data_IF_014925491460
#
_entry.id   IF_014925491460
#
_cell.length_a   1.000
_cell.length_b   1.000
_cell.length_c   1.000
_cell.angle_alpha   90.00
_cell.angle_beta   90.00
_cell.angle_gamma   90.00
#
_symmetry.space_group_name_H-M   'P 1'
#
loop_
_entity.id
_entity.type
_entity.pdbx_description
1 polymer ?
#
# COMPACT_ATOMS: atom_id res chain seq x y z
N UNK A 1 5.00 -0.80 -13.34
CA UNK A 1 4.43 0.81 -13.52
C UNK A 1 5.23 1.22 -14.45
N UNK A 2 5.03 2.06 -15.67
CA UNK A 2 6.30 2.69 -16.47
C UNK A 2 6.90 3.50 -15.73
N UNK A 3 6.98 4.11 -14.53
CA UNK A 3 7.73 5.12 -14.06
C UNK A 3 8.86 4.38 -13.51
N UNK A 4 8.83 3.31 -12.80
CA UNK A 4 10.08 2.34 -12.26
C UNK A 4 11.37 2.52 -13.00
N UNK A 5 11.81 2.68 -14.10
CA UNK A 5 12.53 2.69 -15.20
C UNK A 5 13.07 4.34 -15.04
N UNK A 6 12.60 5.12 -14.51
CA UNK A 6 13.26 6.90 -14.36
C UNK A 6 13.95 6.68 -12.73
N UNK A 7 15.26 6.37 -12.72
CA UNK A 7 15.63 7.27 -11.46
C UNK A 7 15.47 8.13 -10.66
N UNK A 8 14.97 8.50 -9.54
CA UNK A 8 14.75 9.37 -8.69
C UNK A 8 15.56 10.50 -9.20
N UNK A 9 15.55 12.06 -9.73
CA UNK A 9 16.77 12.66 -9.40
C UNK A 9 16.21 13.58 -8.31
N UNK A 10 17.82 13.15 -6.98
CA UNK A 10 17.55 13.53 -5.85
C UNK A 10 18.07 15.42 -5.97
N UNK A 11 18.97 16.17 -6.65
CA UNK A 11 19.48 17.70 -7.22
C UNK A 11 18.07 18.50 -7.23
N UNK A 12 16.69 17.41 -8.19
CA UNK A 12 15.58 18.06 -8.53
C UNK A 12 14.43 18.01 -7.36
N UNK A 13 14.80 16.80 -7.07
CA UNK A 13 13.90 16.99 -4.85
C UNK A 13 14.26 18.35 -4.63
N UNK A 14 15.72 17.80 -3.84
CA UNK A 14 16.15 19.37 -2.95
C UNK A 14 15.93 20.83 -3.71
N UNK A 15 15.73 21.06 -4.83
CA UNK A 15 15.20 22.29 -5.07
C UNK A 15 13.33 22.41 -5.51
N UNK A 16 12.89 21.52 -5.55
CA UNK A 16 11.26 21.47 -4.99
C UNK A 16 10.45 21.21 -3.85
N UNK A 17 11.46 20.69 -2.91
CA UNK A 17 11.35 20.40 -2.09
C UNK A 17 10.24 21.55 -0.60
N UNK A 18 10.92 23.04 -0.67
CA UNK A 18 10.51 23.95 -0.15
C UNK A 18 8.71 24.52 -0.93
N UNK A 19 8.34 23.77 -2.01
CA UNK A 19 7.83 24.73 -2.72
C UNK A 19 6.17 23.38 -2.32
N UNK A 20 4.72 24.46 -2.49
CA UNK A 20 3.52 24.25 -1.84
C UNK A 20 2.93 23.11 -3.21
N UNK A 21 2.06 22.63 -3.15
CA UNK A 21 1.13 21.47 -4.23
C UNK A 21 0.52 22.36 -5.03
N UNK A 22 0.46 23.86 -5.00
CA UNK A 22 0.03 24.77 -5.69
C UNK A 22 0.91 24.76 -7.13
N UNK A 23 1.94 25.26 -6.34
CA UNK A 23 3.47 25.94 -7.10
C UNK A 23 4.06 24.76 -7.97
N UNK A 24 4.51 23.62 -7.38
CA UNK A 24 4.41 22.64 -7.81
C UNK A 24 3.37 22.10 -9.31
N UNK A 25 2.28 22.11 -8.82
CA UNK A 25 1.06 21.98 -9.92
C UNK A 25 1.01 23.14 -10.94
N UNK A 26 1.66 23.93 -10.87
CA UNK A 26 2.04 25.18 -12.27
C UNK A 26 3.37 24.75 -12.77
N UNK A 27 4.21 24.31 -12.05
CA UNK A 27 5.78 23.47 -12.74
C UNK A 27 5.06 22.52 -13.60
N UNK A 28 4.25 21.67 -13.31
CA UNK A 28 3.79 20.40 -13.89
C UNK A 28 3.21 20.85 -15.05
N UNK A 29 2.02 21.51 -14.88
CA UNK A 29 1.34 22.31 -16.06
C UNK A 29 2.06 23.02 -17.51
N UNK A 30 3.25 23.61 -17.05
CA UNK A 30 4.21 24.29 -17.90
C UNK A 30 5.06 22.95 -18.45
N UNK A 31 5.39 22.11 -17.88
CA UNK A 31 5.87 21.04 -18.14
C UNK A 31 5.77 19.83 -19.06
N UNK A 32 4.71 19.79 -18.53
CA UNK A 32 3.39 18.09 -19.15
C UNK A 32 2.16 18.25 -18.72
N UNK A 33 1.58 19.47 -19.87
CA UNK A 33 0.05 19.97 -19.48
C UNK A 33 -0.88 18.50 -19.19
N UNK A 34 -0.63 17.15 -20.19
CA UNK A 34 -1.21 16.11 -20.42
C UNK A 34 -1.09 14.97 -19.17
N UNK A 35 0.45 14.84 -18.80
CA UNK A 35 0.18 14.20 -17.33
C UNK A 35 -0.57 15.24 -16.26
N UNK A 36 -0.38 16.32 -16.23
CA UNK A 36 -1.31 17.09 -15.31
C UNK A 36 -2.73 17.20 -15.33
N UNK A 37 -3.27 16.75 -16.09
CA UNK A 37 -4.88 17.11 -16.72
C UNK A 37 -4.94 15.13 -16.09
N UNK A 38 -4.17 14.51 -16.80
CA UNK A 38 -4.30 12.90 -15.94
C UNK A 38 -4.42 12.52 -14.83
N UNK A 39 -3.81 13.00 -13.95
CA UNK A 39 -4.09 12.90 -12.39
C UNK A 39 -5.32 13.63 -11.79
N UNK A 40 -5.70 12.63 -11.03
CA UNK A 40 -6.84 13.03 -10.17
C UNK A 40 -6.44 14.16 -8.90
N UNK A 41 -7.48 14.55 -7.99
CA UNK A 41 -7.65 15.16 -7.68
C UNK A 41 -6.33 14.82 -5.97
N UNK A 42 -6.15 13.82 -6.02
CA UNK A 42 -5.89 13.69 -4.54
C UNK A 42 -4.26 13.59 -5.08
N UNK A 43 -4.06 12.90 -6.13
CA UNK A 43 -2.63 13.56 -7.11
C UNK A 43 -2.16 14.59 -7.05
N UNK A 44 -3.06 15.53 -7.00
CA UNK A 44 -2.52 16.91 -7.56
C UNK A 44 -2.56 17.65 -6.71
N UNK A 45 -2.99 17.18 -5.32
CA UNK A 45 -2.63 17.82 -3.32
C UNK A 45 -1.62 17.11 -3.12
N UNK A 46 -1.17 16.20 -3.61
CA UNK A 46 0.09 15.75 -3.27
C UNK A 46 1.84 16.18 -3.69
N UNK A 47 2.22 16.95 -3.02
CA UNK A 47 3.74 17.48 -3.16
C UNK A 47 4.56 16.12 -3.85
N UNK A 48 4.17 15.10 -3.51
CA UNK A 48 5.42 13.68 -3.66
C UNK A 48 4.96 13.34 -4.97
N UNK A 49 4.17 13.24 -4.93
CA UNK A 49 3.56 13.06 -7.00
C UNK A 49 3.25 13.83 -7.63
N UNK A 50 3.68 15.20 -7.10
CA UNK A 50 3.39 16.25 -8.24
C UNK A 50 5.85 16.27 -8.61
N UNK A 51 5.76 16.09 -7.69
CA UNK A 51 7.58 15.91 -7.52
C UNK A 51 7.76 15.08 -8.39
N UNK A 52 6.97 13.96 -8.23
CA UNK A 52 7.77 12.75 -9.33
C UNK A 52 7.30 13.05 -10.71
N UNK A 53 5.66 13.53 -10.90
CA UNK A 53 5.53 13.72 -12.18
C UNK A 53 6.13 14.89 -13.28
N UNK A 54 6.90 15.78 -12.06
CA UNK A 54 7.45 17.23 -12.68
C UNK A 54 9.48 15.92 -12.99
N UNK A 55 9.49 15.24 -11.93
CA UNK A 55 11.26 14.18 -12.58
C UNK A 55 10.50 13.39 -13.67
N UNK A 56 9.65 13.00 -14.56
CA UNK A 56 9.21 12.00 -15.63
C UNK A 56 8.34 13.17 -16.67
N UNK A 57 8.01 14.02 -16.35
CA UNK A 57 7.70 14.68 -17.39
C UNK A 57 8.74 14.88 -18.81
N UNK A 58 8.15 14.81 -20.01
CA UNK A 58 8.95 14.75 -21.30
C UNK A 58 9.81 13.80 -21.43
N UNK A 59 9.88 12.77 -20.57
CA UNK A 59 10.49 11.45 -20.78
C UNK A 59 9.75 10.39 -21.20
N UNK A 60 9.95 9.96 -22.45
CA UNK A 60 9.16 8.58 -23.06
C UNK A 60 9.42 7.06 -22.38
N UNK A 61 8.56 6.50 -21.53
CA UNK A 61 8.47 5.78 -21.40
C UNK A 61 9.00 4.73 -22.13
N UNK A 62 9.84 3.50 -21.79
CA UNK A 62 9.95 2.14 -22.32
C UNK A 62 8.47 1.56 -22.28
N UNK A 63 8.12 1.08 -23.55
CA UNK A 63 7.16 0.08 -23.68
C UNK A 63 7.11 -0.48 -22.26
N UNK A 64 5.61 -0.43 -21.43
CA UNK A 64 5.36 -1.06 -20.39
C UNK A 64 5.18 -2.36 -20.55
N UNK A 65 5.72 -3.20 -18.97
CA UNK A 65 5.41 -4.57 -19.06
C UNK A 65 3.62 -4.45 -19.17
N UNK A 66 3.17 -5.26 -19.94
CA UNK A 66 1.55 -5.48 -20.30
C UNK A 66 1.06 -6.59 -19.22
N UNK A 67 0.33 -6.29 -18.22
CA UNK A 67 -0.07 -7.45 -17.49
C UNK A 67 -0.75 -8.20 -18.11
N UNK A 68 -1.35 -8.06 -19.54
CA UNK A 68 -1.78 -9.07 -20.74
C UNK A 68 -0.52 -9.97 -20.88
N UNK A 69 0.40 -9.66 -20.71
CA UNK A 69 1.55 -10.84 -20.83
C UNK A 69 1.90 -11.99 -19.85
N UNK A 70 0.90 -12.26 -18.84
CA UNK A 70 1.72 -13.57 -17.86
C UNK A 70 -0.41 -13.67 -17.82
N UNK A 71 -0.78 -14.59 -17.69
CA UNK A 71 -1.62 -15.91 -17.47
C UNK A 71 -1.96 -15.93 -16.12
N UNK A 72 -2.80 -14.93 -15.51
CA UNK A 72 -3.23 -14.81 -13.93
C UNK A 72 -4.58 -15.29 -13.39
N UNK A 73 -4.82 -15.78 -12.17
CA UNK A 73 -5.89 -15.90 -11.68
C UNK A 73 -5.85 -14.84 -9.99
N UNK A 74 -6.45 -13.60 -9.97
CA UNK A 74 -6.60 -12.65 -9.71
C UNK A 74 -7.71 -13.14 -8.24
N UNK A 75 -6.95 -13.93 -6.84
CA UNK A 75 -7.83 -14.30 -6.03
C UNK A 75 -7.88 -12.95 -5.32
N UNK A 76 -9.56 -12.34 -4.54
CA UNK A 76 -9.68 -11.73 -3.95
C UNK A 76 -10.17 -12.02 -2.53
N UNK A 77 -9.44 -12.27 -1.24
CA UNK A 77 -9.91 -12.09 -0.13
C UNK A 77 -11.00 -11.00 0.53
N UNK A 78 -12.25 -10.90 0.78
CA UNK A 78 -12.43 -9.67 1.06
C UNK A 78 -13.56 -10.14 2.55
N UNK A 79 -13.91 -9.39 3.21
CA UNK A 79 -15.10 -9.56 4.50
C UNK A 79 -15.15 -7.76 4.31
N UNK A 80 -16.72 -7.83 5.19
CA UNK A 80 -17.58 -6.72 6.12
C UNK A 80 -16.36 -5.80 6.84
N UNK A 81 -16.69 -4.67 6.80
CA UNK A 81 -15.19 -3.82 7.53
C UNK A 81 -15.10 -4.04 9.02
N UNK A 82 -16.68 -4.38 9.52
CA UNK A 82 -16.42 -4.76 11.50
C UNK A 82 -15.78 -5.37 11.20
N UNK A 83 -16.03 -6.74 10.53
CA UNK A 83 -15.08 -8.15 10.69
C UNK A 83 -14.09 -7.93 10.56
N UNK A 84 -13.07 -6.74 9.90
CA UNK A 84 -11.95 -6.79 9.44
C UNK A 84 -11.17 -6.21 10.81
N UNK A 85 -12.04 -4.98 11.40
CA UNK A 85 -11.89 -4.14 12.76
C UNK A 85 -11.57 -5.07 13.72
N UNK A 86 -12.34 -5.89 14.22
CA UNK A 86 -12.24 -6.99 14.66
C UNK A 86 -11.65 -7.35 15.03
N UNK A 87 -11.15 -8.92 13.79
CA UNK A 87 -9.99 -9.32 13.73
C UNK A 87 -8.67 -8.37 13.65
N UNK A 88 -8.27 -6.94 13.15
CA UNK A 88 -7.47 -6.43 13.48
C UNK A 88 -7.25 -6.12 14.76
N UNK A 89 -8.00 -5.97 15.75
CA UNK A 89 -8.05 -5.61 17.14
C UNK A 89 -7.40 -6.80 18.10
N UNK A 90 -8.07 -7.92 17.81
CA UNK A 90 -7.49 -9.35 18.38
C UNK A 90 -5.75 -9.63 18.06
N UNK A 91 -5.35 -9.30 16.66
CA UNK A 91 -4.28 -9.47 16.00
C UNK A 91 -3.45 -8.23 16.59
N UNK A 92 -3.39 -7.34 17.04
CA UNK A 92 -2.81 -6.32 18.08
C UNK A 92 -2.82 -6.78 19.19
N UNK A 93 -3.82 -7.30 19.86
CA UNK A 93 -3.68 -7.54 21.31
C UNK A 93 -2.86 -9.10 21.58
N UNK A 94 -2.53 -10.06 20.20
CA UNK A 94 -1.63 -10.75 20.22
C UNK A 94 -0.48 -10.81 20.34
N UNK A 95 -0.32 -9.76 19.27
CA UNK A 95 0.95 -9.23 18.71
C UNK A 95 1.68 -8.35 20.04
N UNK A 96 0.62 -7.61 20.85
CA UNK A 96 0.99 -7.18 22.24
C UNK A 96 1.63 -8.45 23.28
N UNK A 97 0.80 -9.07 23.05
CA UNK A 97 0.89 -10.26 24.48
C UNK A 97 2.48 -11.07 23.96
N UNK A 98 2.57 -11.40 22.71
CA UNK A 98 3.96 -11.72 22.23
C UNK A 98 4.82 -10.77 22.11
N UNK A 99 4.80 -9.82 22.82
CA UNK A 99 6.31 -9.07 22.83
C UNK A 99 6.60 -8.10 21.89
N UNK A 100 6.04 -7.04 21.17
CA UNK A 100 6.59 -6.49 20.12
C UNK A 100 6.78 -5.20 20.36
N UNK A 101 6.57 -4.94 21.75
CA UNK A 101 7.39 -3.71 22.53
C UNK A 101 8.51 -4.14 22.57
N UNK A 102 9.12 -5.19 23.36
CA UNK A 102 10.43 -5.96 23.51
C UNK A 102 10.81 -6.23 22.97
N UNK A 103 10.62 -6.67 21.53
CA UNK A 103 11.10 -6.53 20.28
C UNK A 103 12.24 -5.39 19.47
N UNK A 104 11.02 -4.15 19.65
CA UNK A 104 11.13 -2.90 19.29
C UNK A 104 12.41 -2.49 19.93
N UNK A 105 12.52 -2.61 21.42
CA UNK A 105 13.05 -2.29 22.49
C UNK A 105 14.73 -3.12 21.88
N UNK A 106 14.70 -4.37 21.66
CA UNK A 106 15.71 -5.12 21.27
C UNK A 106 16.43 -4.21 20.14
N UNK A 107 15.64 -3.80 18.93
CA UNK A 107 16.21 -3.22 17.80
C UNK A 107 16.76 -2.06 17.89
N UNK A 108 16.59 -1.30 19.02
CA UNK A 108 16.73 0.62 19.36
C UNK A 108 17.86 0.26 20.14
N UNK A 109 18.02 -0.95 21.07
CA UNK A 109 19.57 -1.12 21.67
C UNK A 109 20.75 -1.20 20.52
N UNK A 110 20.09 -1.97 19.36
CA UNK A 110 21.19 -2.41 18.72
C UNK A 110 21.43 -1.26 17.59
N UNK A 111 20.77 0.28 17.95
CA UNK A 111 21.70 1.03 17.28
C UNK A 111 20.41 0.84 16.28
N UNK A 112 19.83 0.52 15.37
CA UNK A 112 18.97 0.61 14.44
C UNK A 112 18.14 2.16 15.14
N UNK A 113 17.42 2.87 14.19
CA UNK A 113 16.65 3.69 14.70
C UNK A 113 15.47 4.38 14.09
N UNK A 114 14.41 4.96 14.08
CA UNK A 114 12.70 5.07 13.38
C UNK A 114 13.11 5.99 12.21
N UNK A 115 13.96 6.54 11.75
CA UNK A 115 14.29 6.76 10.70
C UNK A 115 14.81 5.88 9.34
N UNK A 116 15.01 4.71 9.23
CA UNK A 116 15.08 3.75 8.96
C UNK A 116 13.97 3.13 8.07
N UNK A 117 13.69 3.04 6.85
CA UNK A 117 12.67 2.62 5.53
C UNK A 117 11.96 1.77 6.80
N UNK A 118 12.60 0.63 7.50
CA UNK A 118 11.93 -0.54 8.60
C UNK A 118 11.15 -0.04 9.72
N UNK A 119 11.25 0.67 9.58
CA UNK A 119 10.76 1.35 10.93
C UNK A 119 9.32 2.40 10.59
N UNK A 120 9.62 2.66 9.48
CA UNK A 120 8.25 3.70 8.58
C UNK A 120 7.39 2.60 8.58
N UNK A 121 7.12 1.08 9.12
CA UNK A 121 6.06 -0.02 8.78
C UNK A 121 5.42 0.37 10.21
N UNK A 122 4.31 -0.10 9.87
CA UNK A 122 3.13 -0.54 11.08
C UNK A 122 3.65 -1.56 11.74
N UNK A 123 4.01 -1.97 13.04
CA UNK A 123 3.44 -0.90 14.46
C UNK A 123 4.83 0.63 14.48
N UNK A 124 5.99 0.21 14.26
CA UNK A 124 7.21 0.43 14.80
C UNK A 124 6.79 1.69 14.22
N UNK A 125 6.28 2.74 13.82
CA UNK A 125 6.26 4.00 13.30
C UNK A 125 5.57 4.55 14.38
N UNK A 126 4.34 3.87 14.93
CA UNK A 126 3.47 4.46 16.14
C UNK A 126 4.52 4.29 17.64
N UNK A 127 5.36 3.30 17.71
CA UNK A 127 5.92 3.39 19.09
C UNK A 127 6.77 4.32 18.97
N UNK A 128 7.27 5.24 18.06
CA UNK A 128 8.04 6.19 18.13
C UNK A 128 8.49 7.26 19.62
N UNK A 129 7.55 8.08 19.94
CA UNK A 129 6.68 8.88 20.79
C UNK A 129 6.95 7.79 21.89
N UNK A 130 6.52 6.98 22.13
CA UNK A 130 6.81 5.89 23.52
C UNK A 130 8.26 5.99 23.70
N UNK A 131 8.60 5.10 22.92
CA UNK A 131 10.37 5.10 22.99
C UNK A 131 10.90 6.48 23.54
N UNK A 132 11.05 7.38 22.77
CA UNK A 132 11.55 8.58 23.22
C UNK A 132 11.32 9.55 24.15
N UNK A 133 9.63 9.50 24.81
CA UNK A 133 9.55 9.40 26.07
C UNK A 133 9.98 8.94 27.13
N UNK A 134 10.63 7.63 26.93
CA UNK A 134 11.45 7.05 28.23
C UNK A 134 9.97 5.89 28.60
N UNK A 135 9.52 5.14 27.81
CA UNK A 135 8.36 4.52 27.65
C UNK A 135 7.62 5.00 28.90
N UNK A 136 6.92 5.90 29.09
CA UNK A 136 5.67 6.60 29.75
C UNK A 136 4.32 5.68 29.11
N UNK A 137 3.52 5.03 30.29
CA UNK A 137 2.75 4.52 30.17
C UNK A 137 1.38 4.96 29.52
N UNK A 138 1.05 6.26 29.44
CA UNK A 138 0.15 7.45 28.50
C UNK A 138 0.41 6.87 27.12
N UNK A 139 1.95 6.78 26.64
CA UNK A 139 2.70 7.33 25.50
C UNK A 139 2.41 5.77 25.05
N UNK A 140 2.36 4.69 25.94
CA UNK A 140 2.35 3.08 25.26
C UNK A 140 0.66 3.05 24.65
N UNK A 141 -0.03 3.72 25.74
CA UNK A 141 -1.59 3.77 25.52
C UNK A 141 -1.63 4.30 23.70
N UNK A 142 -1.50 5.87 24.20
CA UNK A 142 -1.51 5.88 22.76
C UNK A 142 -0.80 5.81 21.60
N UNK A 143 -0.06 4.93 21.36
CA UNK A 143 1.17 4.16 20.28
C UNK A 143 0.03 3.17 20.11
N UNK A 144 -0.67 2.54 20.76
CA UNK A 144 -1.33 1.36 20.74
C UNK A 144 -2.98 1.96 20.03
N UNK A 145 -3.06 3.02 20.70
CA UNK A 145 -4.16 3.86 19.75
C UNK A 145 -4.44 4.01 18.08
N UNK A 146 -3.28 4.10 18.17
CA UNK A 146 -2.69 4.79 16.44
C UNK A 146 -2.47 3.91 15.76
N UNK A 147 -1.74 2.20 16.39
CA UNK A 147 -1.40 1.53 15.61
C UNK A 147 -2.64 1.08 15.72
N UNK A 148 -3.59 0.72 16.44
CA UNK A 148 -4.83 0.21 15.95
C UNK A 148 -5.78 0.99 14.51
N UNK A 149 -5.70 2.12 14.51
CA UNK A 149 -6.41 2.87 13.93
C UNK A 149 -5.23 2.68 12.40
N UNK A 150 -3.85 2.95 12.37
CA UNK A 150 -3.14 2.78 11.30
C UNK A 150 -3.62 1.69 10.48
N UNK A 151 -3.77 0.20 11.49
CA UNK A 151 -4.20 -0.87 10.69
C UNK A 151 -5.48 -0.81 9.81
N UNK A 152 -6.49 -0.46 10.60
CA UNK A 152 -7.82 0.18 9.97
C UNK A 152 -7.90 0.84 8.76
N UNK A 153 -7.04 2.14 9.04
CA UNK A 153 -6.67 2.75 7.99
C UNK A 153 -6.14 2.36 6.65
N UNK A 154 -5.11 1.27 6.71
CA UNK A 154 -4.44 0.75 6.25
C UNK A 154 -5.36 -0.36 5.26
N UNK A 155 -6.18 -1.31 5.91
CA UNK A 155 -6.94 -1.87 5.61
C UNK A 155 -8.01 -1.63 4.96
N UNK A 156 -8.64 -0.12 4.92
CA UNK A 156 -9.74 0.34 4.15
C UNK A 156 -8.94 0.64 3.21
N UNK A 157 -8.01 1.11 2.93
CA UNK A 157 -7.23 1.49 1.32
C UNK A 157 -6.82 0.45 0.66
N UNK A 158 -6.44 -0.96 1.43
CA UNK A 158 -6.36 -2.20 0.64
C UNK A 158 -7.38 -2.26 0.05
N UNK A 159 -8.91 -2.57 0.88
CA UNK A 159 -10.65 -2.66 0.16
C UNK A 159 -10.71 -1.75 -0.96
N UNK A 160 -10.01 -0.29 -0.85
CA UNK A 160 -10.83 0.27 -1.72
C UNK A 160 -9.68 0.00 -3.47
N UNK A 161 -8.57 -0.42 -3.17
CA UNK A 161 -7.55 -0.68 -4.14
C UNK A 161 -7.78 -2.46 -4.80
N UNK A 162 -8.27 -3.04 -4.01
CA UNK A 162 -8.45 -4.54 -4.44
C UNK A 162 -9.73 -4.61 -5.37
N UNK A 163 -10.77 -4.07 -4.88
CA UNK A 163 -12.27 -3.98 -5.12
C UNK A 163 -12.04 -3.18 -6.36
N UNK A 164 -11.17 -2.18 -6.55
CA UNK A 164 -11.48 -1.36 -8.29
C UNK A 164 -10.38 -2.62 -9.02
N UNK A 165 -9.58 -3.39 -9.00
CA UNK A 165 -9.01 -4.34 -9.51
C UNK A 165 -9.75 -5.63 -9.80
N UNK A 166 -10.54 -6.08 -8.99
CA UNK A 166 -11.35 -7.36 -9.10
C UNK A 166 -12.46 -6.97 -9.97
N UNK A 167 -12.94 -5.59 -9.93
CA UNK A 167 -13.84 -4.97 -11.03
C UNK A 167 -13.25 -4.99 -12.79
N UNK A 168 -12.06 -4.47 -12.71
CA UNK A 168 -11.46 -3.84 -14.08
C UNK A 168 -10.93 -5.46 -14.23
N UNK A 169 -10.95 -7.02 -13.32
CA UNK A 169 -10.33 -8.12 -14.00
C UNK A 169 -11.80 -8.87 -14.20
N UNK A 170 -12.61 -8.86 -13.43
CA UNK A 170 -14.16 -9.36 -13.58
C UNK A 170 -14.58 -9.38 -14.85
N UNK A 171 -14.29 -8.36 -15.32
CA UNK A 171 -14.94 -8.00 -17.32
C UNK A 171 -14.00 -8.85 -18.11
N UNK A 172 -12.49 -9.43 -17.40
CA UNK A 172 -11.54 -10.71 -18.33
C UNK A 172 -11.62 -11.76 -17.96
N UNK A 173 -12.98 -12.21 -16.44
CA UNK A 173 -13.20 -13.36 -15.93
C UNK A 173 -11.62 -13.85 -15.72
N UNK A 174 -11.26 -12.60 -14.96
CA UNK A 174 -9.53 -13.34 -14.23
C UNK A 174 -9.84 -13.64 -12.83
N UNK A 175 -11.12 -13.39 -12.28
CA UNK A 175 -11.20 -12.75 -10.60
C UNK A 175 -11.53 -13.88 -10.20
N UNK A 176 -11.84 -14.02 -8.81
CA UNK A 176 -12.50 -15.09 -8.01
C UNK A 176 -12.20 -13.76 -6.89
N UNK A 177 -13.67 -13.62 -6.29
CA UNK A 177 -13.51 -13.23 -4.75
C UNK A 177 -14.63 -14.02 -4.10
N UNK A 178 -14.12 -13.80 -2.67
CA UNK A 178 -14.09 -14.71 -1.51
C UNK A 178 -14.25 -13.80 -0.36
N UNK A 179 -15.87 -13.78 0.33
CA UNK A 179 -15.65 -14.06 1.14
C UNK A 179 -15.50 -14.76 2.67
N UNK A 180 -14.87 -14.09 3.22
CA UNK A 180 -13.70 -14.89 4.78
C UNK A 180 -14.57 -15.11 5.57
N UNK A 181 -15.80 -14.65 5.75
CA UNK A 181 -16.54 -14.72 7.06
C UNK A 181 -17.13 -16.06 6.61
N UNK A 182 -17.03 -16.71 5.42
CA UNK A 182 -17.89 -18.03 5.66
C UNK A 182 -16.67 -18.98 5.18
N UNK A 183 -17.37 -20.44 5.20
CA UNK A 183 -15.77 -21.54 5.20
C UNK A 183 -16.32 -21.11 3.52
N UNK A 184 -14.80 -20.80 3.42
CA UNK A 184 -14.40 -20.71 2.10
C UNK A 184 -13.12 -21.86 1.56
N UNK A 185 -12.50 -22.42 1.93
CA UNK A 185 -11.26 -23.06 1.25
C UNK A 185 -11.93 -24.13 0.65
N UNK A 186 -12.38 -25.17 0.79
CA UNK A 186 -12.61 -26.29 0.16
C UNK A 186 -13.10 -25.67 -1.56
N UNK A 187 -13.63 -24.35 -1.03
CA UNK A 187 -14.75 -23.71 -2.65
C UNK A 187 -13.62 -22.98 -3.23
N UNK A 188 -12.64 -22.43 -2.53
CA UNK A 188 -12.07 -21.87 -3.25
C UNK A 188 -10.69 -22.35 -3.86
N UNK A 189 -10.14 -23.85 -3.09
CA UNK A 189 -9.56 -24.79 -3.78
C UNK A 189 -9.67 -25.24 -5.39
N UNK A 190 -11.65 -25.81 -4.98
CA UNK A 190 -11.94 -26.12 -6.33
C UNK A 190 -11.87 -25.35 -7.33
N UNK A 191 -12.53 -24.10 -7.13
CA UNK A 191 -12.12 -23.18 -7.97
C UNK A 191 -11.09 -23.02 -8.91
N UNK A 192 -9.98 -22.49 -8.86
CA UNK A 192 -8.73 -22.65 -8.38
C UNK A 192 -7.95 -23.77 -8.68
N UNK A 193 -8.48 -24.70 -8.95
CA UNK A 193 -8.04 -26.04 -9.65
C UNK A 193 -8.60 -25.86 -10.66
N UNK A 194 -9.91 -25.82 -11.05
CA UNK A 194 -11.28 -25.67 -12.50
C UNK A 194 -10.67 -24.64 -13.22
N UNK A 195 -9.81 -23.64 -12.59
CA UNK A 195 -9.83 -22.29 -13.42
C UNK A 195 -8.17 -23.10 -14.16
N UNK A 196 -7.74 -23.29 -13.62
CA UNK A 196 -6.05 -24.21 -14.04
C UNK A 196 -6.30 -25.39 -14.96
N UNK A 197 -7.23 -26.00 -14.76
CA UNK A 197 -7.57 -27.25 -15.79
C UNK A 197 -7.77 -26.85 -17.20
N UNK A 198 -9.01 -26.27 -17.13
CA UNK A 198 -9.89 -25.88 -17.89
C UNK A 198 -9.19 -24.72 -19.09
N UNK A 199 -7.78 -24.40 -19.00
CA UNK A 199 -7.40 -22.90 -19.55
C UNK A 199 -5.97 -24.00 -19.82
N UNK A 200 -5.47 -24.81 -19.18
CA UNK A 200 -4.47 -25.51 -19.95
C UNK A 200 -4.89 -27.36 -21.22
N UNK A 201 -6.17 -27.12 -20.32
CA UNK A 201 -6.53 -28.04 -21.97
C UNK A 201 -7.03 -28.17 -23.16
N UNK A 202 -7.16 -26.27 -23.21
CA UNK A 202 -7.02 -25.78 -24.83
C UNK A 202 -6.11 -25.83 -25.43
N UNK A 203 -4.50 -25.87 -24.94
CA UNK A 203 -2.94 -26.31 -25.06
C UNK A 203 -2.82 -27.41 -25.71
N UNK A 204 -3.52 -28.36 -25.93
CA UNK A 204 -2.85 -29.83 -26.28
C UNK A 204 -3.70 -30.39 -27.58
#
# INVERSE_FOLDING_TARGET
MPEADILPDQKLRQQLEDKNAIELSEILKKKDPEKWQSMNQSDRKNPRRLIRAIEIAGRKYKEVFQPSQFDFLFVYLTAPKYYLMENIAERVKARIAAGVFEETEKLLKKGYDFNLPSFSASPYRQFKEYFESGKLPEMKTKAVGRWLKAEVDYAARQLVWFNKMAKELADKGRVITVDITKNFQSGLEQAIDKWYTERHAEEN
#
